data_IF_605561825927
#
_entry.id   IF_605561825927
#
_cell.length_a   1.000
_cell.length_b   1.000
_cell.length_c   1.000
_cell.angle_alpha   90.00
_cell.angle_beta   90.00
_cell.angle_gamma   90.00
#
_symmetry.space_group_name_H-M   'P 1'
#
loop_
_entity.id
_entity.type
_entity.pdbx_description
1 polymer ?
#
# COMPACT_ATOMS: atom_id res chain seq x y z
N UNK A 1 -31.24 -7.60 -9.54
CA UNK A 1 -30.49 -7.07 -11.01
C UNK A 1 -29.43 -6.91 -10.93
N UNK A 2 -28.26 -7.62 -11.89
CA UNK A 2 -26.82 -7.37 -11.87
C UNK A 2 -26.29 -6.91 -12.77
N UNK A 3 -25.05 -6.29 -11.98
CA UNK A 3 -24.44 -5.60 -13.52
C UNK A 3 -22.86 -6.65 -13.71
N UNK A 4 -22.58 -6.97 -14.43
CA UNK A 4 -21.33 -7.85 -14.61
C UNK A 4 -20.61 -6.77 -15.61
N UNK A 5 -18.98 -6.09 -15.23
CA UNK A 5 -18.41 -5.47 -15.86
C UNK A 5 -17.04 -6.41 -16.24
N UNK A 6 -16.62 -6.39 -17.10
CA UNK A 6 -15.50 -7.40 -17.26
C UNK A 6 -14.42 -6.94 -18.54
N UNK A 7 -13.38 -6.54 -18.92
CA UNK A 7 -12.56 -5.83 -19.40
C UNK A 7 -11.15 -6.17 -18.97
N UNK A 8 -10.39 -6.51 -20.27
CA UNK A 8 -9.02 -6.55 -19.86
C UNK A 8 -8.21 -5.60 -20.67
N UNK A 9 -7.14 -5.01 -20.00
CA UNK A 9 -6.65 -4.06 -20.33
C UNK A 9 -4.96 -4.56 -20.37
N UNK A 10 -4.61 -3.65 -21.60
CA UNK A 10 -3.77 -4.31 -23.07
C UNK A 10 -2.14 -4.31 -22.40
N UNK A 11 -2.45 -4.14 -21.16
CA UNK A 11 -1.12 -3.80 -20.70
C UNK A 11 -0.26 -5.42 -19.59
N UNK A 12 -2.09 -6.27 -19.76
CA UNK A 12 -1.53 -7.79 -19.20
C UNK A 12 -1.82 -8.48 -17.78
N UNK A 13 -3.31 -7.12 -17.49
CA UNK A 13 -4.21 -7.36 -16.50
C UNK A 13 -6.09 -8.01 -16.59
N UNK A 14 -5.99 -8.71 -15.74
CA UNK A 14 -7.74 -9.13 -16.20
C UNK A 14 -8.15 -8.38 -15.04
N UNK A 15 -9.71 -7.38 -15.30
CA UNK A 15 -10.70 -6.64 -14.36
C UNK A 15 -11.74 -7.31 -14.11
N UNK A 16 -12.48 -7.54 -12.85
CA UNK A 16 -13.50 -7.89 -12.93
C UNK A 16 -14.34 -6.90 -12.10
N UNK A 17 -15.62 -6.70 -12.26
CA UNK A 17 -16.77 -6.18 -11.59
C UNK A 17 -17.64 -6.67 -11.23
N UNK A 18 -18.36 -7.40 -10.66
CA UNK A 18 -19.75 -8.18 -10.09
C UNK A 18 -20.37 -7.64 -9.54
N UNK A 19 -21.37 -7.26 -9.67
CA UNK A 19 -22.30 -6.63 -8.56
C UNK A 19 -23.65 -7.55 -8.59
N UNK A 20 -24.54 -8.04 -7.88
CA UNK A 20 -25.67 -8.41 -7.55
C UNK A 20 -26.16 -7.42 -6.80
N UNK A 21 -27.75 -6.72 -6.58
CA UNK A 21 -28.19 -5.94 -6.40
C UNK A 21 -29.59 -7.04 -5.61
N UNK A 22 -29.46 -7.19 -4.42
CA UNK A 22 -30.95 -7.99 -3.67
C UNK A 22 -32.14 -7.20 -3.48
N UNK A 23 -33.17 -6.65 -4.53
CA UNK A 23 -34.08 -5.24 -3.99
C UNK A 23 -34.89 -6.14 -2.78
N UNK A 24 -35.34 -6.86 -2.78
CA UNK A 24 -36.15 -7.52 -1.49
C UNK A 24 -35.61 -7.34 -0.24
N UNK A 25 -34.47 -8.04 -0.27
CA UNK A 25 -33.74 -7.96 1.13
C UNK A 25 -32.88 -6.61 1.29
N UNK A 26 -32.98 -5.47 0.77
CA UNK A 26 -32.14 -4.45 0.76
C UNK A 26 -30.79 -4.20 0.60
N UNK A 27 -29.87 -5.59 -0.25
CA UNK A 27 -28.73 -5.82 0.02
C UNK A 27 -27.75 -5.65 -1.53
N UNK A 28 -26.91 -5.48 -1.29
CA UNK A 28 -25.75 -6.10 -2.38
C UNK A 28 -24.40 -6.97 -1.76
N UNK A 29 -24.14 -7.40 -3.57
CA UNK A 29 -23.34 -8.30 -2.66
C UNK A 29 -22.28 -7.56 -4.60
N UNK A 30 -20.72 -7.02 -3.67
CA UNK A 30 -19.61 -6.58 -4.70
C UNK A 30 -18.51 -7.51 -4.97
N UNK A 31 -17.82 -7.97 -6.16
CA UNK A 31 -16.95 -8.27 -6.21
C UNK A 31 -16.16 -7.74 -6.99
N UNK A 32 -15.45 -7.87 -6.93
CA UNK A 32 -13.70 -7.47 -7.51
C UNK A 32 -12.41 -8.03 -7.42
N UNK A 33 -11.86 -8.47 -8.56
CA UNK A 33 -10.92 -9.25 -9.50
C UNK A 33 -10.07 -8.54 -10.39
N UNK A 34 -8.74 -8.91 -9.43
CA UNK A 34 -8.20 -7.93 -10.57
C UNK A 34 -6.23 -9.18 -10.36
N UNK A 35 -6.48 -9.79 -11.66
CA UNK A 35 -5.06 -10.36 -11.72
C UNK A 35 -3.56 -9.57 -12.61
N UNK A 36 -2.41 -9.82 -12.19
CA UNK A 36 -1.54 -9.34 -12.75
C UNK A 36 -1.38 -7.99 -13.15
N UNK A 37 -2.26 -7.16 -12.53
CA UNK A 37 -2.26 -5.60 -12.39
C UNK A 37 -0.95 -4.69 -12.75
N UNK A 38 -0.27 -4.71 -13.61
CA UNK A 38 1.16 -4.04 -13.53
C UNK A 38 1.04 -2.79 -12.94
N UNK A 39 2.05 -2.23 -12.35
CA UNK A 39 2.17 -1.20 -11.85
C UNK A 39 2.85 -0.03 -12.23
N UNK A 40 2.74 -0.28 -13.54
CA UNK A 40 3.17 1.22 -14.84
C UNK A 40 2.15 2.24 -13.96
N UNK A 41 0.64 1.82 -13.77
CA UNK A 41 -0.31 2.39 -13.18
C UNK A 41 -0.04 3.44 -12.61
N UNK A 42 0.83 3.09 -11.32
CA UNK A 42 1.30 3.74 -10.28
C UNK A 42 2.14 4.67 -10.24
N UNK A 43 3.27 4.50 -11.25
CA UNK A 43 4.33 5.71 -11.80
C UNK A 43 3.63 6.68 -12.24
N UNK A 44 3.16 7.32 -12.86
CA UNK A 44 2.50 9.08 -13.11
C UNK A 44 2.16 9.34 -11.51
N UNK A 45 2.01 8.90 -10.43
CA UNK A 45 1.48 9.11 -9.12
C UNK A 45 2.63 9.51 -8.00
N UNK A 46 3.25 8.39 -8.54
CA UNK A 46 5.07 8.24 -7.46
C UNK A 46 5.63 9.49 -7.88
N UNK A 47 5.97 9.36 -9.68
CA UNK A 47 6.72 10.63 -10.03
C UNK A 47 6.01 11.69 -9.54
N UNK A 48 5.36 12.18 -9.32
CA UNK A 48 4.79 13.24 -8.61
C UNK A 48 6.02 13.52 -7.13
N UNK A 49 6.56 12.56 -6.72
CA UNK A 49 6.50 13.09 -5.39
C UNK A 49 8.21 12.39 -5.09
N UNK A 50 8.67 11.34 -6.19
CA UNK A 50 9.68 10.71 -6.29
C UNK A 50 10.53 10.73 -7.58
N UNK A 51 11.93 11.06 -7.58
CA UNK A 51 12.66 10.84 -8.84
C UNK A 51 12.76 8.87 -9.06
N UNK A 52 12.32 8.44 -10.01
CA UNK A 52 12.68 7.08 -10.03
C UNK A 52 13.30 6.66 -11.47
N UNK A 53 14.06 6.02 -11.91
CA UNK A 53 13.95 5.70 -13.13
C UNK A 53 13.48 4.82 -13.55
N UNK A 54 12.25 3.66 -12.62
CA UNK A 54 11.96 2.28 -12.76
C UNK A 54 11.26 1.99 -11.88
N UNK A 55 9.80 1.93 -12.22
CA UNK A 55 9.08 0.64 -11.03
C UNK A 55 7.89 -0.44 -11.56
N UNK A 56 8.50 -1.51 -11.13
CA UNK A 56 7.90 -2.67 -11.68
C UNK A 56 7.65 -2.99 -10.34
N UNK A 57 6.21 -4.46 -10.56
CA UNK A 57 5.69 -5.03 -9.79
C UNK A 57 3.93 -4.85 -10.20
N UNK A 58 3.33 -6.62 -9.50
CA UNK A 58 2.42 -6.88 -10.23
C UNK A 58 1.30 -6.84 -9.06
N UNK A 59 -0.05 -6.64 -8.93
CA UNK A 59 -1.19 -6.30 -8.44
C UNK A 59 -1.90 -7.92 -8.34
N UNK A 60 -2.25 -8.22 -7.63
CA UNK A 60 -3.32 -9.70 -8.06
C UNK A 60 -4.39 -9.38 -6.81
N UNK A 61 -5.98 -9.14 -6.92
CA UNK A 61 -6.30 -8.89 -5.74
C UNK A 61 -8.08 -9.52 -6.18
N UNK A 62 -8.62 -10.01 -4.96
CA UNK A 62 -9.85 -10.69 -5.02
C UNK A 62 -10.49 -9.89 -4.50
N UNK A 63 -11.42 -9.19 -3.87
CA UNK A 63 -12.08 -8.68 -3.13
C UNK A 63 -13.70 -9.48 -2.88
N UNK A 64 -13.88 -9.28 -2.14
CA UNK A 64 -15.92 -9.29 -1.90
C UNK A 64 -16.22 -8.05 -0.67
N UNK A 65 -17.28 -7.39 -1.39
CA UNK A 65 -18.23 -6.53 0.11
C UNK A 65 -19.59 -6.82 -0.09
N UNK A 66 -20.10 -6.75 0.91
CA UNK A 66 -21.38 -6.94 0.90
C UNK A 66 -21.55 -6.45 2.23
N UNK A 67 -23.28 -5.77 1.87
CA UNK A 67 -24.20 -4.92 3.10
C UNK A 67 -25.42 -4.79 2.33
N UNK A 68 -25.84 -3.59 3.20
CA UNK A 68 -27.71 -3.33 3.06
C UNK A 68 -27.01 -2.01 2.96
N UNK A 69 -28.02 -1.32 2.01
CA UNK A 69 -28.21 0.06 1.31
C UNK A 69 -29.67 0.49 1.84
N UNK A 70 -29.96 -0.34 3.13
CA UNK A 70 -31.66 0.56 3.77
C UNK A 70 -30.84 0.67 5.40
N UNK A 71 -29.60 0.26 5.73
CA UNK A 71 -29.12 0.61 6.66
C UNK A 71 -27.19 0.77 6.27
N UNK A 72 -26.82 2.00 7.10
CA UNK A 72 -25.61 2.57 6.24
C UNK A 72 -24.55 1.38 7.19
N UNK A 73 -24.59 1.08 7.68
CA UNK A 73 -23.78 0.73 9.14
C UNK A 73 -23.08 -0.88 8.77
N UNK A 74 -23.74 -1.46 7.66
CA UNK A 74 -23.65 -2.82 7.11
C UNK A 74 -22.88 -3.38 6.53
N UNK A 75 -21.54 -2.82 5.95
CA UNK A 75 -20.75 -3.31 5.11
C UNK A 75 -19.43 -3.94 5.39
N UNK A 76 -19.61 -5.47 5.18
CA UNK A 76 -18.51 -6.29 5.57
C UNK A 76 -17.72 -6.38 4.19
N UNK A 77 -16.21 -6.24 4.08
CA UNK A 77 -15.37 -6.43 3.39
C UNK A 77 -14.73 -7.60 3.37
N UNK A 78 -14.40 -8.65 2.45
CA UNK A 78 -13.36 -10.01 2.38
C UNK A 78 -12.62 -9.96 1.19
N UNK A 79 -11.40 -10.83 1.57
CA UNK A 79 -10.54 -11.52 0.64
C UNK A 79 -9.23 -11.00 0.36
N UNK A 80 -8.67 -10.73 -0.18
CA UNK A 80 -7.08 -10.93 -0.13
C UNK A 80 -6.52 -10.01 -1.31
N UNK A 81 -5.33 -8.86 -1.09
CA UNK A 81 -4.40 -8.44 -2.14
C UNK A 81 -2.79 -9.08 -1.84
N UNK A 82 -2.54 -8.96 -3.13
CA UNK A 82 -1.46 -9.96 -3.60
C UNK A 82 -0.59 -8.69 -4.09
N UNK A 83 1.15 -8.37 -3.79
CA UNK A 83 1.97 -7.30 -4.48
C UNK A 83 3.08 -8.70 -4.52
N UNK A 84 3.90 -8.56 -5.82
CA UNK A 84 4.61 -9.35 -6.11
C UNK A 84 5.23 -8.72 -7.07
N UNK A 85 6.96 -9.18 -6.95
CA UNK A 85 8.28 -8.98 -7.93
C UNK A 85 8.52 -7.25 -8.00
N UNK A 86 8.06 -6.54 -6.82
CA UNK A 86 8.63 -5.25 -7.02
C UNK A 86 9.57 -4.62 -6.72
N UNK A 87 10.34 -3.44 -7.96
CA UNK A 87 11.45 -3.44 -8.15
C UNK A 87 11.43 -2.01 -7.78
N UNK A 88 11.89 -0.92 -7.19
CA UNK A 88 12.03 0.32 -7.22
C UNK A 88 13.56 0.91 -7.59
N UNK A 89 13.90 1.41 -8.63
CA UNK A 89 14.70 1.83 -8.91
C UNK A 89 14.95 3.39 -8.97
N UNK A 90 15.92 3.82 -8.37
CA UNK A 90 15.89 5.44 -8.71
C UNK A 90 16.67 6.33 -9.67
N UNK A 91 16.80 7.49 -9.47
CA UNK A 91 17.16 8.33 -10.66
C UNK A 91 18.59 7.50 -10.89
N UNK A 92 19.75 7.37 -9.99
CA UNK A 92 21.04 7.12 -9.16
C UNK A 92 21.51 5.48 -9.84
N UNK A 93 20.31 4.77 -10.57
CA UNK A 93 20.27 3.25 -10.53
C UNK A 93 20.11 2.36 -9.56
N UNK A 94 20.56 2.93 -8.43
CA UNK A 94 20.26 2.01 -7.12
C UNK A 94 18.81 1.46 -7.23
N UNK A 95 18.42 0.44 -6.20
CA UNK A 95 17.45 -0.48 -6.02
C UNK A 95 17.27 -0.16 -4.41
N UNK A 96 16.60 1.35 -4.12
CA UNK A 96 16.31 1.39 -3.01
C UNK A 96 15.22 0.45 -2.01
N UNK A 97 14.25 -0.15 -2.63
CA UNK A 97 13.32 -1.05 -2.01
C UNK A 97 13.11 -2.36 -3.52
N UNK A 98 12.95 -3.32 -3.25
CA UNK A 98 12.16 -4.49 -3.57
C UNK A 98 11.72 -5.48 -2.67
N UNK A 99 10.91 -6.27 -3.40
CA UNK A 99 10.03 -7.56 -2.86
C UNK A 99 9.24 -8.26 -3.75
N UNK A 100 9.63 -9.76 -3.32
CA UNK A 100 9.43 -10.75 -4.46
C UNK A 100 7.86 -11.11 -4.27
N UNK A 101 7.19 -10.61 -2.33
CA UNK A 101 5.56 -11.18 -2.37
C UNK A 101 5.28 -10.31 -1.61
N UNK A 102 4.11 -9.96 -1.37
CA UNK A 102 3.30 -9.29 0.11
C UNK A 102 2.01 -9.66 -0.42
N UNK A 103 1.70 -10.12 0.55
CA UNK A 103 0.18 -10.61 0.75
C UNK A 103 -0.91 -10.83 1.80
N UNK A 104 -1.51 -10.17 2.07
CA UNK A 104 -2.72 -9.66 2.89
C UNK A 104 -4.23 -9.77 2.74
N UNK A 105 -4.57 -11.02 3.80
CA UNK A 105 -5.53 -11.55 3.55
C UNK A 105 -6.80 -10.65 4.88
N UNK A 106 -7.62 -10.32 4.04
CA UNK A 106 -8.70 -9.94 4.61
C UNK A 106 -9.60 -10.58 5.23
N UNK A 107 -9.98 -11.06 6.32
CA UNK A 107 -11.16 -11.70 6.89
C UNK A 107 -12.56 -10.95 7.08
N UNK A 108 -12.36 -10.14 7.72
CA UNK A 108 -14.04 -9.18 7.89
C UNK A 108 -13.06 -7.65 8.07
N UNK A 109 -13.83 -6.35 7.38
CA UNK A 109 -13.43 -4.99 7.71
C UNK A 109 -15.26 -4.73 8.05
N UNK A 110 -15.49 -4.04 9.04
CA UNK A 110 -16.53 -3.52 9.65
C UNK A 110 -16.13 -2.05 9.77
N UNK A 111 -16.67 -1.67 8.47
CA UNK A 111 -16.49 -0.18 8.75
C UNK A 111 -17.23 1.22 9.60
N UNK A 112 -17.91 0.87 10.37
CA UNK A 112 -18.80 1.25 11.59
C UNK A 112 -18.10 0.86 13.00
N UNK A 113 -17.52 -0.27 13.35
CA UNK A 113 -17.08 -0.38 14.62
C UNK A 113 -15.27 -0.13 14.38
N UNK A 114 -14.94 -0.21 13.09
CA UNK A 114 -13.15 -0.15 12.73
C UNK A 114 -12.68 -0.83 13.72
N UNK A 115 -13.40 -2.26 13.68
CA UNK A 115 -13.26 -3.44 13.79
C UNK A 115 -12.06 -4.03 12.55
N UNK A 116 -11.00 -4.90 12.51
CA UNK A 116 -9.89 -5.01 11.59
C UNK A 116 -9.89 -6.47 12.01
N UNK A 117 -10.81 -7.02 10.91
CA UNK A 117 -9.70 -8.85 11.20
C UNK A 117 -9.30 -9.52 9.95
N UNK A 118 -7.61 -9.05 9.93
CA UNK A 118 -6.99 -9.42 9.05
C UNK A 118 -6.44 -10.81 9.38
N UNK A 119 -6.68 -11.74 8.32
CA UNK A 119 -6.46 -12.84 8.04
C UNK A 119 -4.44 -12.81 8.62
N UNK A 120 -3.93 -12.74 7.26
CA UNK A 120 -3.04 -13.21 7.48
C UNK A 120 -1.71 -12.13 6.52
N UNK A 121 -0.74 -11.50 6.94
CA UNK A 121 -0.01 -10.72 6.43
C UNK A 121 1.41 -11.38 5.87
N UNK A 122 2.00 -11.46 4.99
CA UNK A 122 3.11 -12.61 4.85
C UNK A 122 4.15 -11.41 4.18
N UNK A 123 4.90 -11.29 4.00
CA UNK A 123 6.34 -10.54 3.39
C UNK A 123 7.39 -11.46 3.68
N UNK A 124 7.60 -11.57 1.91
CA UNK A 124 9.13 -12.46 1.14
C UNK A 124 9.57 -11.76 0.84
N UNK A 125 10.98 -11.77 1.00
CA UNK A 125 11.92 -11.46 0.33
C UNK A 125 12.14 -10.24 -0.58
N UNK A 126 11.49 -9.23 1.24
CA UNK A 126 11.82 -7.84 1.16
C UNK A 126 13.20 -7.14 1.32
N UNK A 127 13.81 -6.38 0.57
CA UNK A 127 15.12 -6.35 0.00
C UNK A 127 15.14 -4.51 0.27
N UNK A 128 16.07 -3.97 1.47
CA UNK A 128 16.01 -2.95 1.93
C UNK A 128 17.08 -1.82 1.56
N UNK A 129 17.15 -0.97 0.82
CA UNK A 129 18.72 -0.15 1.06
C UNK A 129 18.27 1.34 1.23
N UNK A 130 19.14 1.35 2.93
CA UNK A 130 19.38 3.03 3.58
C UNK A 130 20.81 3.93 3.76
N UNK A 131 20.80 4.66 2.49
CA UNK A 131 22.49 4.99 2.56
C UNK A 131 22.44 6.38 2.67
N UNK A 132 23.35 7.02 3.22
CA UNK A 132 23.98 8.02 4.24
C UNK A 132 25.25 8.36 3.54
N UNK A 133 24.66 10.00 2.85
CA UNK A 133 26.26 10.73 2.36
C UNK A 133 26.42 12.29 3.26
N UNK A 134 27.48 12.23 2.78
CA UNK A 134 27.73 14.35 3.61
C UNK A 134 27.12 14.80 2.39
N UNK A 135 26.71 15.93 2.53
CA UNK A 135 25.94 16.88 1.36
C UNK A 135 26.90 18.16 1.83
N UNK A 136 27.13 19.09 0.81
CA UNK A 136 27.51 19.99 0.66
C UNK A 136 27.45 20.62 2.05
N UNK A 137 28.53 21.00 2.33
CA UNK A 137 28.38 21.74 4.26
C UNK A 137 28.73 20.47 5.32
N UNK A 138 28.06 21.13 6.56
CA UNK A 138 28.11 20.15 7.69
C UNK A 138 26.76 19.65 7.65
N UNK A 139 26.77 19.21 6.43
CA UNK A 139 24.92 18.46 6.28
C UNK A 139 24.83 16.98 6.20
N UNK A 140 24.20 16.70 6.43
CA UNK A 140 23.98 14.86 6.43
C UNK A 140 22.56 14.54 5.17
N UNK A 141 22.89 13.66 3.91
CA UNK A 141 21.32 13.61 3.37
C UNK A 141 21.55 11.86 3.17
N UNK A 142 19.91 11.10 3.19
CA UNK A 142 20.15 9.92 2.60
C UNK A 142 19.27 9.52 1.46
N UNK A 143 19.47 8.09 1.25
CA UNK A 143 18.98 7.48 -0.02
C UNK A 143 17.52 8.67 -0.32
N UNK A 144 16.59 7.97 0.28
CA UNK A 144 14.99 8.78 0.44
C UNK A 144 14.90 10.29 0.10
N UNK A 145 15.54 11.05 1.08
CA UNK A 145 15.67 12.33 0.71
C UNK A 145 15.80 12.58 -0.26
N UNK A 146 17.57 12.18 -1.21
CA UNK A 146 17.90 12.48 -2.32
C UNK A 146 16.97 12.20 -3.49
N UNK A 147 16.29 11.66 -3.77
CA UNK A 147 15.25 11.04 -4.20
C UNK A 147 13.45 11.62 -4.14
N UNK A 148 13.60 12.46 -3.15
CA UNK A 148 12.42 13.50 -2.63
C UNK A 148 12.51 14.47 -3.61
N UNK A 149 11.58 14.62 -4.27
CA UNK A 149 10.95 15.98 -4.68
C UNK A 149 10.96 16.89 -3.56
N UNK A 150 11.09 18.24 -4.02
CA UNK A 150 10.14 19.43 -3.24
C UNK A 150 8.81 19.41 -3.51
N UNK A 151 8.31 19.38 -2.42
CA UNK A 151 6.52 19.84 -3.06
C UNK A 151 6.58 21.08 -3.46
N UNK A 152 6.00 20.54 -5.03
CA UNK A 152 5.70 21.71 -5.43
C UNK A 152 4.31 22.47 -5.05
N UNK A 153 4.84 23.62 -3.66
CA UNK A 153 3.72 23.87 -3.37
C UNK A 153 3.93 24.10 -2.17
N UNK A 154 3.84 24.81 -1.39
CA UNK A 154 3.77 25.22 0.44
C UNK A 154 2.34 25.52 0.38
N UNK A 155 1.72 25.11 -1.36
CA UNK A 155 -0.07 24.90 -1.67
C UNK A 155 -0.11 24.00 -2.15
N UNK A 156 0.52 22.74 -2.09
CA UNK A 156 0.47 21.17 -2.48
C UNK A 156 -1.31 21.40 -1.83
N UNK A 157 -2.41 20.82 -2.35
CA UNK A 157 -3.53 20.46 -2.28
C UNK A 157 -3.67 20.69 -0.89
N UNK A 158 -3.77 21.36 -0.11
CA UNK A 158 -4.17 21.31 1.61
C UNK A 158 -5.69 20.79 1.70
N UNK A 159 -5.63 19.69 0.92
CA UNK A 159 -6.93 18.61 1.34
C UNK A 159 -7.61 18.77 2.19
N UNK A 160 -7.29 18.60 3.67
CA UNK A 160 -7.11 18.33 4.71
C UNK A 160 -6.99 18.93 5.96
N UNK A 161 -6.18 20.09 5.78
CA UNK A 161 -6.07 21.49 6.74
C UNK A 161 -6.70 22.38 6.69
N UNK A 162 -7.14 22.68 5.42
CA UNK A 162 -8.20 24.01 5.55
C UNK A 162 -9.32 23.51 4.51
N UNK A 163 -9.80 22.34 5.17
CA UNK A 163 -10.99 22.20 4.62
C UNK A 163 -11.26 22.53 2.81
N UNK A 164 -10.30 22.24 2.40
CA UNK A 164 -10.77 21.97 0.63
C UNK A 164 -10.93 21.03 0.07
N UNK A 165 -11.81 21.14 -0.87
CA UNK A 165 -12.40 19.91 -1.54
C UNK A 165 -11.19 18.62 -2.29
N UNK A 166 -11.45 17.88 -1.75
CA UNK A 166 -10.60 16.41 -2.18
C UNK A 166 -10.76 16.60 -3.70
N UNK A 167 -9.47 16.66 -4.22
CA UNK A 167 -9.28 16.74 -5.99
C UNK A 167 -9.95 15.69 -6.29
N UNK A 168 -11.17 15.23 -6.88
CA UNK A 168 -11.59 14.07 -6.95
C UNK A 168 -11.55 13.61 -8.52
N UNK A 169 -10.54 14.57 -9.60
CA UNK A 169 -9.62 13.98 -10.51
C UNK A 169 -8.79 13.52 -10.16
N UNK A 170 -7.84 13.13 -9.17
CA UNK A 170 -7.14 12.19 -8.40
C UNK A 170 -7.75 11.40 -7.78
N UNK A 171 -7.45 10.16 -8.26
CA UNK A 171 -8.11 8.91 -7.02
C UNK A 171 -7.23 8.59 -5.82
N UNK A 172 -6.21 8.88 -6.62
CA UNK A 172 -4.77 9.18 -5.08
C UNK A 172 -5.14 10.08 -4.14
N UNK A 173 -5.26 11.38 -4.39
CA UNK A 173 -5.97 11.93 -3.36
C UNK A 173 -6.78 11.63 -2.52
N UNK A 174 -7.41 11.24 -3.22
CA UNK A 174 -9.06 10.19 -2.52
C UNK A 174 -7.97 9.29 -1.07
N UNK A 175 -7.35 8.43 -2.20
CA UNK A 175 -6.62 7.10 -1.38
C UNK A 175 -5.84 8.11 -0.50
N UNK A 176 -5.37 8.94 -0.12
CA UNK A 176 -3.92 9.68 0.59
C UNK A 176 -5.37 10.40 1.68
N UNK A 177 -6.17 10.85 1.02
CA UNK A 177 -7.33 11.35 2.34
C UNK A 177 -7.90 9.88 3.28
N UNK A 178 -7.98 8.86 3.08
CA UNK A 178 -8.19 7.95 3.41
C UNK A 178 -7.65 7.21 4.15
N UNK A 179 -5.99 7.35 3.38
CA UNK A 179 -5.00 6.46 4.26
C UNK A 179 -4.09 7.36 5.70
N UNK A 180 -4.70 8.87 5.37
CA UNK A 180 -4.75 9.50 6.43
C UNK A 180 -5.48 10.04 7.64
N UNK A 181 -7.27 9.51 7.01
CA UNK A 181 -7.76 9.66 8.14
C UNK A 181 -8.20 8.30 8.52
N UNK A 182 -7.32 6.98 7.89
CA UNK A 182 -7.27 5.87 8.88
C UNK A 182 -5.71 5.69 9.69
N UNK A 183 -4.53 6.48 9.35
CA UNK A 183 -3.57 7.06 10.04
C UNK A 183 -4.35 7.65 11.49
N UNK A 184 -4.85 8.57 11.25
CA UNK A 184 -5.41 9.25 12.08
C UNK A 184 -6.39 8.75 13.40
N UNK A 185 -7.10 7.63 12.91
CA UNK A 185 -8.00 6.35 13.42
C UNK A 185 -7.26 5.49 13.95
N UNK A 186 -6.01 5.31 13.72
CA UNK A 186 -5.47 3.97 13.85
C UNK A 186 -4.82 3.88 15.21
N UNK A 187 -5.03 5.15 16.40
CA UNK A 187 -4.76 4.74 17.44
C UNK A 187 -6.06 4.38 18.75
N UNK A 188 -7.23 4.47 17.94
CA UNK A 188 -8.73 3.75 18.27
C UNK A 188 -9.32 2.48 17.49
N UNK A 189 -8.27 2.26 16.38
CA UNK A 189 -8.72 1.10 16.09
C UNK A 189 -8.26 -0.26 16.55
N UNK A 190 -9.75 -1.25 16.31
CA UNK A 190 -9.32 -2.36 17.29
C UNK A 190 -8.89 -3.30 16.08
N UNK A 191 -7.64 -4.42 16.16
CA UNK A 191 -7.42 -5.06 15.12
C UNK A 191 -6.71 -6.04 15.49
N UNK A 192 -7.54 -7.47 14.62
CA UNK A 192 -6.49 -8.36 15.00
C UNK A 192 -6.00 -9.26 13.96
N UNK A 193 -4.64 -9.65 14.23
CA UNK A 193 -4.10 -10.29 12.60
C UNK A 193 -3.58 -12.23 13.03
N UNK A 194 -4.18 -12.37 12.74
CA UNK A 194 -4.47 -14.09 12.88
C UNK A 194 -3.01 -14.85 12.62
N UNK A 195 -2.09 -14.01 11.60
CA UNK A 195 -1.00 -14.94 11.33
C UNK A 195 0.16 -13.42 10.55
N UNK A 196 1.00 -13.58 10.94
CA UNK A 196 2.38 -12.40 10.53
C UNK A 196 3.57 -13.42 9.65
N UNK A 197 4.30 -13.02 8.52
CA UNK A 197 5.35 -13.87 8.66
C UNK A 197 5.94 -12.54 7.69
N UNK A 198 7.10 -12.34 8.08
CA UNK A 198 8.17 -11.71 7.30
C UNK A 198 9.36 -13.04 7.11
N UNK A 199 10.08 -13.36 5.65
CA UNK A 199 10.84 -14.61 5.49
C UNK A 199 11.61 -14.03 3.94
N UNK A 200 13.21 -14.62 4.48
CA UNK A 200 14.26 -14.14 3.38
C UNK A 200 14.46 -12.87 3.11
N UNK A 201 14.31 -12.19 3.97
CA UNK A 201 14.37 -10.37 3.65
C UNK A 201 15.51 -9.97 3.98
N UNK A 202 16.16 -9.06 3.60
CA UNK A 202 17.52 -8.44 3.69
C UNK A 202 17.57 -7.00 3.24
N UNK A 203 18.12 -6.05 4.68
CA UNK A 203 18.20 -4.92 5.15
C UNK A 203 20.05 -4.35 4.59
N UNK A 204 20.58 -3.49 3.75
CA UNK A 204 21.61 -2.79 3.54
C UNK A 204 21.57 -1.47 4.42
N UNK A 205 22.45 -0.85 4.85
CA UNK A 205 22.69 -0.29 5.38
C UNK A 205 24.07 0.74 5.25
N UNK A 206 24.10 1.56 4.59
CA UNK A 206 25.86 2.22 4.23
C UNK A 206 25.71 3.34 4.41
N UNK A 207 27.03 3.73 5.14
CA UNK A 207 27.04 5.09 5.75
C UNK A 207 28.42 5.63 5.30
N UNK A 208 28.50 6.72 4.34
CA UNK A 208 29.76 7.25 3.53
C UNK A 208 29.93 8.78 4.39
N UNK A 209 29.43 8.65 5.82
CA UNK A 209 30.02 10.22 5.98
C UNK A 209 31.34 9.72 7.07
N UNK A 210 31.42 9.02 7.15
CA UNK A 210 32.91 8.63 7.94
C UNK A 210 34.17 8.49 6.88
N UNK A 211 35.01 8.78 7.58
CA UNK A 211 36.73 8.58 6.59
C UNK A 211 36.81 7.19 5.86
N UNK A 212 36.16 6.36 6.30
CA UNK A 212 35.73 4.57 5.59
C UNK A 212 34.30 4.42 5.98
N UNK A 213 33.58 4.10 4.85
CA UNK A 213 31.76 3.76 5.07
C UNK A 213 32.02 2.48 5.79
N UNK A 214 30.96 3.04 6.44
CA UNK A 214 30.47 1.79 7.48
C UNK A 214 29.42 1.42 6.67
N UNK A 215 29.17 -0.61 7.14
CA UNK A 215 28.31 -1.01 6.23
C UNK A 215 27.56 -2.31 6.99
N UNK A 216 26.36 -2.13 7.04
CA UNK A 216 26.14 -3.05 7.87
C UNK A 216 24.79 -4.09 7.13
N UNK A 217 24.64 -5.34 6.67
CA UNK A 217 24.15 -5.69 6.24
C UNK A 217 22.93 -6.68 7.28
N UNK A 218 21.91 -7.06 7.36
CA UNK A 218 21.29 -8.05 7.96
C UNK A 218 20.25 -8.73 6.54
N UNK A 219 20.86 -9.92 6.67
CA UNK A 219 20.48 -11.03 5.46
C UNK A 219 19.28 -12.13 6.33
N UNK A 220 18.72 -12.92 5.74
CA UNK A 220 17.78 -13.92 5.90
C UNK A 220 17.15 -13.55 6.99
N UNK A 221 16.55 -12.39 6.60
CA UNK A 221 15.59 -11.95 8.05
C UNK A 221 14.09 -12.72 8.09
N UNK A 222 14.24 -13.41 9.12
CA UNK A 222 12.74 -14.20 9.28
C UNK A 222 11.72 -13.86 10.43
N UNK A 223 10.68 -13.89 10.36
CA UNK A 223 9.76 -13.21 11.89
C UNK A 223 9.16 -13.94 11.73
N UNK A 224 8.11 -14.41 12.51
CA UNK A 224 6.37 -15.12 12.94
C UNK A 224 6.20 -14.89 13.87
N UNK A 225 4.82 -14.50 14.00
CA UNK A 225 3.78 -14.28 14.93
C UNK A 225 2.35 -14.70 14.33
N UNK A 226 1.48 -15.03 15.94
CA UNK A 226 0.50 -15.47 15.37
C UNK A 226 -0.34 -15.20 16.45
N UNK A 227 -1.81 -15.01 16.40
CA UNK A 227 -2.69 -13.81 17.04
C UNK A 227 -2.18 -12.80 17.61
N UNK A 228 -1.98 -11.55 16.71
CA UNK A 228 -1.41 -10.57 17.35
C UNK A 228 -2.77 -9.48 17.48
N UNK A 229 -2.60 -8.87 18.74
CA UNK A 229 -4.32 -8.56 18.63
C UNK A 229 -3.88 -6.95 19.80
N UNK A 230 -4.57 -5.59 19.12
CA UNK A 230 -4.43 -4.88 19.62
C UNK A 230 -5.31 -4.57 21.08
N UNK A 231 -5.80 -5.23 21.76
CA UNK A 231 -6.65 -5.28 22.61
C UNK A 231 -5.74 -5.78 24.00
N UNK A 232 -6.16 -4.89 24.60
CA UNK A 232 -5.34 -5.08 25.95
C UNK A 232 -7.12 -5.05 27.24
#
# INVERSE_FOLDING_TARGET
MGTHLNFHIGTGGYFVLDTELKPLDSAFVSRIVVENFDFEFLEPFLLAYLELEDLEGFMTMDMTARGGWAKESDIQIHGFLEVSQVQMIDKFGDEPVGLDRLHLGLDSFDLYSVEFDLGDLTVEGFRGLYEVFPNEGSGVTDSYTRITLPLINEEGPDTLKSGEAVNYNNPFSIAAAYVEHFAQTYNDADYKLNHFEVSKSSFIYNDYTFRDAFRYEVTDLAMNAEGIDSHD
#
